data_IF_251031291345
#
_entry.id   IF_251031291345
#
_cell.length_a   1.000
_cell.length_b   1.000
_cell.length_c   1.000
_cell.angle_alpha   90.00
_cell.angle_beta   90.00
_cell.angle_gamma   90.00
#
_symmetry.space_group_name_H-M   'P 1'
#
loop_
_entity.id
_entity.type
_entity.pdbx_description
1 polymer ?
#
# COMPACT_ATOMS: atom_id res chain seq x y z
N UNK A 1 16.80 66.79 2.52
CA UNK A 1 17.27 65.65 2.78
C UNK A 1 16.72 64.93 3.80
N UNK A 2 16.49 63.34 3.53
CA UNK A 2 16.32 62.30 2.37
C UNK A 2 14.96 61.18 3.44
N UNK A 3 14.50 61.19 2.79
CA UNK A 3 13.27 59.92 2.66
C UNK A 3 14.46 58.64 2.38
N UNK A 4 14.44 57.69 3.31
CA UNK A 4 14.96 56.78 3.27
C UNK A 4 13.75 54.94 2.79
N UNK A 5 13.75 54.93 1.73
CA UNK A 5 13.18 54.30 1.50
C UNK A 5 13.85 52.91 1.90
N UNK A 6 13.22 51.42 2.57
CA UNK A 6 13.51 50.16 2.78
C UNK A 6 12.59 49.93 2.24
N UNK A 7 13.64 48.81 1.06
CA UNK A 7 12.52 48.03 0.23
C UNK A 7 12.73 46.80 0.43
N UNK A 8 11.57 46.02 0.87
CA UNK A 8 11.61 44.56 1.10
C UNK A 8 11.82 43.86 0.31
N UNK A 9 13.02 43.00 -0.03
CA UNK A 9 13.20 42.11 -1.21
C UNK A 9 12.42 41.12 0.16
N UNK A 10 11.46 40.47 -1.19
CA UNK A 10 11.00 39.51 -0.55
C UNK A 10 11.34 37.92 -0.97
N UNK A 11 12.56 37.54 -0.26
CA UNK A 11 13.20 36.25 -0.62
C UNK A 11 11.92 35.17 -1.14
N UNK A 12 11.50 35.09 -2.57
CA UNK A 12 10.27 34.56 -3.20
C UNK A 12 11.54 32.96 -3.16
N UNK A 13 10.97 31.58 -2.01
CA UNK A 13 11.64 31.09 -2.40
C UNK A 13 11.00 29.74 -3.15
N UNK A 14 11.48 29.69 -4.33
CA UNK A 14 10.84 28.94 -5.44
C UNK A 14 11.22 27.27 -4.35
N UNK A 15 10.23 26.65 -4.15
CA UNK A 15 10.26 25.08 -3.95
C UNK A 15 10.27 24.55 -4.97
N UNK A 16 11.32 24.70 -5.76
CA UNK A 16 11.59 23.79 -6.68
C UNK A 16 11.03 22.26 -6.78
N UNK A 17 10.23 21.58 -7.14
CA UNK A 17 9.49 20.27 -7.04
C UNK A 17 10.82 19.01 -7.25
N UNK A 18 10.86 18.72 -6.37
CA UNK A 18 11.94 17.30 -6.62
C UNK A 18 11.44 16.99 -7.82
N UNK A 19 12.62 16.61 -9.03
CA UNK A 19 12.79 16.22 -10.11
C UNK A 19 12.06 14.75 -10.49
N UNK A 20 10.89 14.34 -11.16
CA UNK A 20 10.42 13.09 -10.77
C UNK A 20 11.71 11.98 -11.47
N UNK A 21 11.57 11.10 -10.43
CA UNK A 21 12.17 10.13 -10.87
C UNK A 21 11.65 8.98 -11.99
N UNK A 22 11.97 9.06 -12.83
CA UNK A 22 11.49 7.88 -13.75
C UNK A 22 11.31 6.39 -13.10
N UNK A 23 10.47 6.05 -13.53
CA UNK A 23 10.47 4.18 -13.37
C UNK A 23 10.82 3.20 -14.84
N UNK A 24 10.51 2.34 -14.83
CA UNK A 24 10.84 2.00 -15.67
C UNK A 24 9.41 1.18 -16.61
N UNK A 25 8.28 1.63 -15.92
CA UNK A 25 7.05 1.14 -16.54
C UNK A 25 5.67 2.46 -16.29
N UNK A 26 6.07 3.18 -15.08
CA UNK A 26 5.66 4.12 -14.48
C UNK A 26 6.05 4.98 -14.02
N UNK A 27 5.95 6.49 -13.87
CA UNK A 27 6.59 7.69 -12.68
C UNK A 27 5.73 8.17 -11.69
N UNK A 28 4.85 7.58 -11.63
CA UNK A 28 3.35 7.80 -10.20
C UNK A 28 2.90 6.72 -10.32
N UNK A 29 2.69 6.20 -9.04
CA UNK A 29 1.85 5.03 -8.42
C UNK A 29 0.49 5.84 -7.49
N UNK A 30 -0.65 5.18 -7.70
CA UNK A 30 -1.36 5.78 -6.99
C UNK A 30 -2.46 4.76 -6.21
N UNK A 31 -1.95 4.35 -5.19
CA UNK A 31 -3.11 3.10 -4.61
C UNK A 31 -4.10 3.72 -3.87
N UNK A 32 -5.51 3.25 -3.89
CA UNK A 32 -6.98 3.92 -3.38
C UNK A 32 -7.50 2.56 -2.77
N UNK A 33 -7.80 2.41 -1.72
CA UNK A 33 -8.36 1.25 -1.20
C UNK A 33 -9.98 1.30 -0.48
N UNK A 34 -10.50 0.76 -0.72
CA UNK A 34 -11.97 0.24 -0.07
C UNK A 34 -11.69 -0.42 0.89
N UNK A 35 -12.97 -0.68 1.51
CA UNK A 35 -13.40 -2.03 2.79
C UNK A 35 -14.63 -2.54 1.80
N UNK A 36 -13.77 -3.52 2.79
CA UNK A 36 -14.51 -5.16 2.26
C UNK A 36 -15.47 -5.74 1.48
N UNK A 37 -15.15 -5.96 0.43
CA UNK A 37 -16.29 -6.78 -0.52
C UNK A 37 -15.75 -7.65 -1.30
N UNK A 38 -16.57 -9.06 -1.71
CA UNK A 38 -16.20 -10.32 -2.21
C UNK A 38 -16.13 -10.15 -3.78
N UNK A 39 -15.30 -10.53 -4.13
CA UNK A 39 -15.00 -9.80 -5.70
C UNK A 39 -15.96 -10.33 -7.14
N UNK A 40 -17.24 -11.05 -6.82
CA UNK A 40 -17.66 -11.49 -7.59
C UNK A 40 -18.91 -10.59 -7.34
N UNK A 41 -19.36 -10.14 -6.16
CA UNK A 41 -20.16 -8.88 -6.10
C UNK A 41 -19.49 -7.49 -6.82
N UNK A 42 -18.70 -7.20 -6.36
CA UNK A 42 -17.67 -6.15 -6.98
C UNK A 42 -17.91 -6.35 -8.32
N UNK A 43 -16.85 -7.73 -9.09
CA UNK A 43 -17.57 -7.26 -10.72
C UNK A 43 -18.61 -7.43 -11.49
N UNK A 44 -19.37 -7.70 -10.28
CA UNK A 44 -21.20 -7.18 -11.53
C UNK A 44 -21.77 -6.06 -11.11
N UNK A 45 -21.38 -5.04 -10.11
CA UNK A 45 -22.04 -4.24 -9.82
C UNK A 45 -21.78 -3.32 -11.03
N UNK A 46 -22.53 -1.94 -11.39
CA UNK A 46 -22.64 -1.35 -12.53
C UNK A 46 -21.98 0.09 -12.75
N UNK A 47 -21.44 0.24 -11.62
CA UNK A 47 -20.70 1.44 -11.13
C UNK A 47 -19.34 1.09 -11.17
N UNK A 48 -18.80 0.09 -10.58
CA UNK A 48 -17.53 -0.53 -11.15
C UNK A 48 -17.13 -1.12 -12.49
N UNK A 49 -18.61 -1.72 -13.02
CA UNK A 49 -18.14 -2.33 -14.52
C UNK A 49 -17.80 -1.02 -15.70
N UNK A 50 -18.20 0.24 -15.37
CA UNK A 50 -17.50 1.45 -16.17
C UNK A 50 -16.45 1.76 -15.68
N UNK A 51 -15.94 1.70 -14.76
CA UNK A 51 -14.56 1.80 -13.96
C UNK A 51 -13.56 0.67 -14.60
N UNK A 52 -13.78 -0.15 -15.18
CA UNK A 52 -13.32 -1.57 -15.28
C UNK A 52 -12.82 -1.55 -16.58
N UNK A 53 -13.84 -0.78 -17.59
CA UNK A 53 -13.59 -0.09 -19.22
C UNK A 53 -11.94 0.60 -19.31
N UNK A 54 -11.86 1.01 -18.69
CA UNK A 54 -10.93 2.08 -18.36
C UNK A 54 -9.34 1.03 -18.02
N UNK A 55 -9.33 0.04 -17.52
CA UNK A 55 -8.40 -0.38 -17.14
C UNK A 55 -8.12 -1.98 -17.16
N UNK A 56 -7.06 -2.61 -16.10
CA UNK A 56 -6.66 -3.81 -16.39
C UNK A 56 -7.48 -4.60 -14.87
N UNK A 57 -8.31 -5.59 -15.26
CA UNK A 57 -8.90 -6.39 -13.88
C UNK A 57 -8.04 -7.22 -13.49
N UNK A 58 -7.66 -6.98 -12.28
CA UNK A 58 -6.51 -8.35 -11.42
C UNK A 58 -7.62 -9.56 -11.02
N UNK A 59 -7.71 -10.29 -11.89
CA UNK A 59 -8.52 -11.51 -11.02
C UNK A 59 -8.24 -12.42 -10.16
N UNK A 60 -6.89 -12.37 -9.91
CA UNK A 60 -6.67 -13.39 -9.07
C UNK A 60 -5.28 -12.66 -8.09
N UNK A 61 -5.91 -11.50 -7.27
CA UNK A 61 -5.68 -11.08 -6.35
C UNK A 61 -6.26 -11.59 -4.88
N UNK A 62 -5.36 -11.90 -3.51
CA UNK A 62 -5.80 -12.11 -2.74
C UNK A 62 -5.32 -11.12 -1.44
N UNK A 63 -5.96 -10.91 -0.45
CA UNK A 63 -5.81 -10.20 0.45
C UNK A 63 -4.95 -11.15 1.44
N UNK A 64 -4.56 -10.49 2.62
CA UNK A 64 -3.38 -10.92 3.17
C UNK A 64 -4.11 -11.76 4.06
N UNK A 65 -5.30 -11.22 5.14
CA UNK A 65 -5.54 -11.81 6.05
C UNK A 65 -7.26 -10.93 6.34
N UNK A 66 -7.65 -11.52 8.09
CA UNK A 66 -8.66 -10.32 8.24
C UNK A 66 -8.19 -10.46 9.29
N UNK A 67 -8.70 -8.72 10.41
CA UNK A 67 -9.45 -8.30 9.54
C UNK A 67 -9.11 -7.31 8.95
N UNK A 68 -9.05 -5.56 8.20
CA UNK A 68 -8.83 -4.65 7.81
C UNK A 68 -7.34 -4.29 7.78
N UNK A 69 -6.78 -3.73 8.93
CA UNK A 69 -5.92 -3.33 9.68
C UNK A 69 -4.73 -3.58 9.21
N UNK A 70 -4.27 -5.12 9.49
CA UNK A 70 -3.18 -6.23 8.84
C UNK A 70 -3.15 -5.96 7.60
N UNK A 71 -4.27 -5.96 6.59
CA UNK A 71 -3.87 -5.82 5.29
C UNK A 71 -3.08 -4.41 4.63
N UNK A 72 -3.59 -3.23 5.58
CA UNK A 72 -2.66 -1.98 5.11
C UNK A 72 -1.19 -2.27 5.51
N UNK A 73 -0.84 -2.20 6.52
CA UNK A 73 0.27 -2.79 7.05
C UNK A 73 1.32 -3.60 6.27
N UNK A 74 0.45 -4.52 5.90
CA UNK A 74 1.25 -6.07 4.74
C UNK A 74 1.37 -5.07 3.44
N UNK A 75 0.82 -4.07 3.01
CA UNK A 75 0.78 -3.73 1.68
C UNK A 75 2.46 -2.50 1.48
N UNK A 76 2.57 -1.92 3.38
CA UNK A 76 3.86 -1.10 3.13
C UNK A 76 5.21 -1.74 4.02
N UNK A 77 4.53 -2.71 4.78
CA UNK A 77 5.53 -3.39 5.75
C UNK A 77 6.57 -4.38 5.18
N UNK A 78 6.00 -4.99 3.90
CA UNK A 78 6.34 -6.52 3.59
C UNK A 78 5.78 -7.71 4.81
N UNK A 79 5.06 -7.01 5.47
CA UNK A 79 4.21 -8.25 6.78
C UNK A 79 3.44 -7.41 7.72
N UNK A 80 2.72 -8.62 7.96
CA UNK A 80 1.21 -7.92 9.11
C UNK A 80 1.54 -8.40 10.44
N UNK A 81 2.72 -9.55 10.76
CA UNK A 81 3.47 -10.11 11.96
C UNK A 81 2.36 -10.40 13.22
N UNK A 82 1.56 -11.47 12.37
CA UNK A 82 0.49 -11.96 12.96
C UNK A 82 -0.58 -11.32 13.38
N UNK A 83 -1.07 -10.09 13.07
CA UNK A 83 -1.78 -9.13 13.72
C UNK A 83 -3.60 -9.74 13.18
N UNK A 84 -3.93 -9.85 14.07
CA UNK A 84 -5.54 -10.15 13.96
C UNK A 84 -6.81 -9.84 14.24
N UNK A 85 -6.47 -7.80 14.61
CA UNK A 85 -7.43 -7.30 14.86
C UNK A 85 -7.06 -5.76 14.55
N UNK A 86 -8.34 -4.84 15.21
CA UNK A 86 -8.35 -3.11 14.23
C UNK A 86 -7.65 -2.21 15.18
N UNK A 87 -7.41 -3.12 16.62
CA UNK A 87 -7.35 -2.44 17.83
C UNK A 87 -5.75 -1.41 17.42
N UNK A 88 -5.56 -0.31 18.25
CA UNK A 88 -4.09 0.66 18.48
C UNK A 88 -2.91 0.21 18.37
N UNK A 89 -2.14 -0.42 17.59
CA UNK A 89 -0.59 -0.70 17.97
C UNK A 89 0.07 0.49 17.28
N UNK A 90 1.50 0.16 17.90
CA UNK A 90 2.77 0.59 17.23
C UNK A 90 3.49 -0.39 16.98
N UNK A 91 4.30 -0.47 16.06
CA UNK A 91 5.55 -1.21 15.31
C UNK A 91 6.88 -0.69 15.68
N UNK A 92 7.59 -0.70 16.31
CA UNK A 92 8.41 -0.93 16.38
C UNK A 92 9.64 0.37 15.57
N UNK A 93 10.67 1.25 15.74
CA UNK A 93 11.31 1.90 14.57
C UNK A 93 12.44 1.08 14.13
N UNK A 94 12.90 0.32 14.48
CA UNK A 94 13.74 -0.89 13.56
C UNK A 94 12.92 -1.48 12.67
N UNK A 95 11.54 -2.07 12.48
CA UNK A 95 11.11 -2.43 11.40
C UNK A 95 10.77 -1.22 10.21
N UNK A 96 11.19 -1.38 9.12
CA UNK A 96 11.35 -0.70 7.89
C UNK A 96 10.19 -0.61 6.81
N UNK A 97 9.64 0.11 6.46
CA UNK A 97 8.95 0.11 5.06
C UNK A 97 9.21 0.19 4.39
N UNK A 98 8.68 0.43 2.70
CA UNK A 98 8.35 1.27 1.53
C UNK A 98 8.86 2.82 1.90
N UNK A 99 8.87 3.31 2.54
CA UNK A 99 9.00 4.47 2.54
C UNK A 99 10.61 4.93 2.97
N UNK A 100 11.24 3.72 3.49
CA UNK A 100 12.65 3.59 3.83
C UNK A 100 13.28 3.46 2.27
N UNK A 101 12.41 2.35 1.41
CA UNK A 101 13.32 2.11 0.20
C UNK A 101 12.92 3.09 -0.60
N UNK A 102 12.08 3.69 -0.65
CA UNK A 102 11.86 5.35 -1.59
C UNK A 102 12.85 6.35 -1.38
N UNK A 103 13.37 6.31 -0.31
CA UNK A 103 14.19 6.89 0.56
C UNK A 103 15.45 7.21 -0.31
N UNK A 104 15.96 6.00 -0.64
CA UNK A 104 16.65 5.37 -1.61
C UNK A 104 17.35 5.87 -3.09
N UNK A 105 16.26 6.73 -3.91
CA UNK A 105 16.41 6.91 -4.62
C UNK A 105 15.38 8.99 -4.82
N UNK A 106 15.37 9.07 -3.31
CA UNK A 106 14.05 10.51 -3.20
C UNK A 106 13.14 10.56 -3.63
N UNK A 107 12.48 9.37 -4.03
CA UNK A 107 10.75 9.42 -4.52
C UNK A 107 10.17 10.01 -3.67
N UNK A 108 9.55 10.93 -3.93
CA UNK A 108 8.67 11.59 -3.03
C UNK A 108 7.18 10.67 -2.67
N UNK A 109 6.56 10.70 -1.63
CA UNK A 109 5.88 9.77 -1.10
C UNK A 109 4.52 10.69 -0.25
N UNK A 110 3.27 10.17 -0.14
CA UNK A 110 2.49 10.35 0.71
C UNK A 110 1.29 9.71 0.72
N UNK A 111 0.58 9.99 2.48
CA UNK A 111 -0.36 9.08 2.61
C UNK A 111 -1.79 10.13 2.32
N UNK A 112 -2.87 9.68 1.84
CA UNK A 112 -3.60 10.66 1.73
C UNK A 112 -4.90 10.10 2.02
N UNK A 113 -6.02 10.46 3.24
CA UNK A 113 -6.68 9.65 4.21
C UNK A 113 -8.15 10.47 4.02
N UNK A 114 -8.58 10.24 3.82
CA UNK A 114 -10.37 11.13 3.63
C UNK A 114 -10.60 11.43 5.39
N UNK A 115 -11.28 12.41 5.49
CA UNK A 115 -11.95 12.42 7.18
C UNK A 115 -10.24 13.16 7.80
N UNK A 116 -9.21 12.69 7.55
CA UNK A 116 -7.98 12.82 8.02
C UNK A 116 -7.95 14.46 8.95
N UNK A 117 -8.13 14.68 10.44
CA UNK A 117 -8.26 16.24 10.43
C UNK A 117 -6.83 17.09 10.05
N UNK A 118 -5.73 16.71 9.85
CA UNK A 118 -4.46 17.52 9.14
C UNK A 118 -3.15 16.65 9.43
N UNK A 119 -2.26 17.37 9.14
CA UNK A 119 -0.99 16.38 8.81
C UNK A 119 -0.46 15.64 9.70
N UNK A 120 -0.80 14.57 9.98
CA UNK A 120 0.46 14.12 11.32
C UNK A 120 -0.84 13.71 11.91
N UNK A 121 -2.34 13.39 12.16
CA UNK A 121 -2.57 12.81 12.50
C UNK A 121 -2.46 11.33 13.35
N UNK A 122 -2.55 11.21 14.62
CA UNK A 122 -1.62 10.02 15.37
C UNK A 122 -3.19 9.11 16.04
N UNK A 123 -3.70 10.28 16.42
CA UNK A 123 -5.53 9.33 17.18
C UNK A 123 -5.83 8.35 16.18
N UNK A 124 -6.70 7.82 17.17
CA UNK A 124 -7.30 6.35 16.78
C UNK A 124 -8.81 6.76 15.32
N UNK A 125 -8.80 7.56 15.77
CA UNK A 125 -9.98 8.61 14.44
C UNK A 125 -10.44 9.88 14.99
N UNK A 126 -11.43 10.59 13.70
CA UNK A 126 -11.88 11.38 13.95
C UNK A 126 -13.29 11.40 13.62
N UNK A 127 -14.31 12.55 13.90
CA UNK A 127 -15.39 12.79 13.12
C UNK A 127 -14.98 14.05 12.46
N UNK A 128 -15.74 14.45 11.27
CA UNK A 128 -15.39 15.17 10.31
C UNK A 128 -16.24 15.75 10.26
N UNK A 129 -16.84 16.93 10.03
CA UNK A 129 -18.36 17.89 10.29
C UNK A 129 -18.72 17.91 9.35
N UNK A 130 -18.94 17.37 8.40
CA UNK A 130 -19.75 17.05 6.67
C UNK A 130 -20.99 16.02 6.92
N UNK A 131 -19.99 14.67 7.34
CA UNK A 131 -21.33 13.46 7.42
C UNK A 131 -20.86 12.33 8.28
N UNK A 132 -21.15 13.25 9.44
CA UNK A 132 -21.57 11.98 10.96
C UNK A 132 -22.48 11.72 10.33
N UNK A 133 -21.98 10.23 10.91
CA UNK A 133 -22.75 8.94 10.90
C UNK A 133 -24.15 9.25 11.65
N UNK A 134 -25.49 8.60 11.43
CA UNK A 134 -26.45 9.29 12.36
C UNK A 134 -26.22 8.37 13.85
N UNK A 135 -25.08 8.02 14.03
CA UNK A 135 -24.37 7.48 15.52
C UNK A 135 -23.41 7.99 16.61
N UNK A 136 -22.87 9.09 15.26
CA UNK A 136 -21.64 9.53 16.18
C UNK A 136 -20.47 9.21 15.77
N UNK A 137 -20.20 7.76 14.68
CA UNK A 137 -19.12 7.09 14.20
C UNK A 137 -18.15 7.96 13.95
N UNK A 138 -16.67 7.92 14.30
CA UNK A 138 -15.57 8.04 13.56
C UNK A 138 -15.95 7.95 11.82
N UNK A 139 -15.36 9.26 11.02
CA UNK A 139 -15.28 9.38 9.73
C UNK A 139 -13.91 9.16 8.98
N UNK A 140 -12.75 8.93 9.99
CA UNK A 140 -11.68 8.58 9.62
C UNK A 140 -11.01 7.61 10.74
N UNK A 141 -10.46 6.36 10.06
CA UNK A 141 -10.34 5.93 11.47
C UNK A 141 -8.91 5.25 10.71
N UNK A 142 -7.93 5.17 11.81
CA UNK A 142 -6.33 5.06 12.07
C UNK A 142 -5.90 4.19 10.99
N UNK A 143 -6.81 2.97 11.52
CA UNK A 143 -6.51 1.31 11.05
C UNK A 143 -6.64 1.30 9.66
N UNK A 144 -6.90 1.96 8.76
CA UNK A 144 -6.57 2.35 6.91
C UNK A 144 -5.54 3.49 6.64
N UNK A 145 -4.82 3.61 8.08
CA UNK A 145 -3.62 4.21 7.62
C UNK A 145 -2.49 3.52 8.09
N UNK A 146 -1.41 2.78 7.28
CA UNK A 146 -0.48 1.82 7.98
C UNK A 146 0.66 2.78 8.49
N UNK A 147 0.76 3.94 7.57
CA UNK A 147 2.37 4.51 8.01
C UNK A 147 2.17 5.06 9.42
N UNK A 148 0.73 5.55 9.74
CA UNK A 148 0.91 5.59 11.40
C UNK A 148 1.08 4.61 12.44
N UNK A 149 1.27 3.66 12.25
CA UNK A 149 1.13 2.52 12.85
C UNK A 149 2.80 2.12 13.07
N UNK A 150 3.99 2.94 11.94
CA UNK A 150 5.49 2.41 12.42
C UNK A 150 5.84 3.69 13.14
N UNK A 151 6.92 3.35 13.98
CA UNK A 151 7.78 4.32 14.79
C UNK A 151 8.81 5.13 14.01
N UNK A 152 8.93 4.37 12.70
CA UNK A 152 10.13 4.98 11.43
C UNK A 152 9.28 5.40 10.85
N UNK A 153 8.13 6.05 10.81
CA UNK A 153 7.46 7.22 10.37
C UNK A 153 6.69 8.35 11.42
N UNK A 154 6.28 7.55 12.71
CA UNK A 154 5.36 8.74 13.56
C UNK A 154 6.48 9.58 14.59
N UNK A 155 7.88 8.96 14.56
CA UNK A 155 9.35 9.81 15.59
C UNK A 155 9.43 10.35 14.39
N UNK A 156 10.34 10.48 13.49
CA UNK A 156 10.03 11.02 11.88
C UNK A 156 9.11 12.35 12.21
N UNK A 157 9.18 13.50 12.21
CA UNK A 157 8.47 14.80 12.26
C UNK A 157 8.20 14.84 10.59
N UNK A 158 9.48 14.86 9.71
CA UNK A 158 9.10 15.09 7.92
C UNK A 158 8.39 13.81 7.63
N UNK A 159 8.05 12.63 8.03
CA UNK A 159 7.47 11.45 7.38
C UNK A 159 6.05 11.77 7.79
N UNK A 160 6.06 11.96 9.13
CA UNK A 160 4.60 11.94 9.55
C UNK A 160 3.59 13.17 9.31
N UNK A 161 4.53 14.69 8.59
CA UNK A 161 3.62 15.56 7.93
C UNK A 161 3.39 14.88 6.35
N UNK A 162 3.88 13.93 5.92
CA UNK A 162 3.42 13.11 4.66
C UNK A 162 2.05 12.51 4.84
N UNK A 163 1.28 12.50 5.98
CA UNK A 163 0.11 12.19 6.44
C UNK A 163 -0.81 13.22 6.46
N UNK A 164 -1.75 12.85 5.27
CA UNK A 164 -2.65 14.46 5.10
C UNK A 164 -3.84 13.69 4.92
N UNK A 165 -5.04 14.78 4.64
CA UNK A 165 -5.93 15.07 4.03
C UNK A 165 -6.56 14.89 2.53
N UNK A 166 -7.44 14.23 1.95
CA UNK A 166 -8.19 14.19 0.62
C UNK A 166 -8.41 15.85 0.27
N UNK A 167 -8.64 16.98 1.18
CA UNK A 167 -8.39 18.12 0.61
C UNK A 167 -6.75 18.83 0.10
N UNK A 168 -6.14 18.04 1.09
CA UNK A 168 -4.52 18.21 0.63
C UNK A 168 -4.29 17.56 -0.40
N UNK A 169 -4.81 16.57 -1.12
CA UNK A 169 -4.34 15.73 -2.14
C UNK A 169 -5.47 17.11 -3.52
N UNK A 170 -6.57 17.33 -3.17
CA UNK A 170 -6.85 18.24 -4.35
C UNK A 170 -6.29 19.50 -4.33
N UNK A 171 -6.11 20.17 -3.40
CA UNK A 171 -4.50 21.27 -3.68
C UNK A 171 -3.16 20.64 -4.09
N UNK A 172 -2.59 19.56 -3.91
CA UNK A 172 -1.63 18.72 -4.71
C UNK A 172 -1.92 18.70 -5.85
N UNK A 173 -2.99 18.57 -6.24
CA UNK A 173 -3.70 18.01 -7.64
C UNK A 173 -3.79 19.07 -8.22
N UNK A 174 -4.30 20.15 -7.65
CA UNK A 174 -4.38 21.72 -8.98
C UNK A 174 -3.08 22.27 -9.01
N UNK A 175 -2.50 21.34 -7.72
CA UNK A 175 -0.54 22.57 -8.13
C UNK A 175 -0.04 21.82 -8.89
N UNK A 176 0.09 20.61 -9.41
CA UNK A 176 0.68 19.36 -9.75
C UNK A 176 1.65 18.64 -9.48
N UNK A 177 1.97 18.89 -8.14
CA UNK A 177 2.96 18.53 -6.93
C UNK A 177 2.17 17.17 -6.44
N UNK A 178 1.23 16.71 -6.77
CA UNK A 178 0.99 14.92 -6.39
C UNK A 178 2.24 14.30 -6.33
N UNK A 179 3.21 13.42 -5.58
CA UNK A 179 4.00 12.73 -5.26
C UNK A 179 3.91 11.86 -5.91
N UNK A 180 4.87 10.66 -6.40
CA UNK A 180 5.26 9.83 -7.11
C UNK A 180 4.75 8.58 -6.67
N UNK A 181 5.18 7.89 -5.23
CA UNK A 181 3.85 7.13 -4.79
C UNK A 181 2.85 7.62 -3.35
N UNK A 182 1.89 6.85 -3.94
CA UNK A 182 0.66 7.67 -3.01
C UNK A 182 -0.06 6.23 -2.93
N UNK A 183 -0.81 6.38 -1.33
CA UNK A 183 -1.26 5.46 -1.26
C UNK A 183 -2.56 6.44 -0.49
N UNK A 184 -3.67 5.77 -0.18
CA UNK A 184 -5.08 6.76 0.10
C UNK A 184 -6.25 5.85 0.55
N UNK A 185 -6.89 5.95 1.22
CA UNK A 185 -8.42 5.55 1.82
C UNK A 185 -9.43 6.64 1.71
N UNK A 186 -10.41 6.39 0.84
CA UNK A 186 -11.56 7.54 1.74
C UNK A 186 -11.81 6.91 3.37
N UNK A 187 -13.12 7.79 3.68
CA UNK A 187 -13.46 7.75 4.76
C UNK A 187 -14.37 6.34 4.61
N UNK A 188 -14.84 6.05 6.34
CA UNK A 188 -15.89 4.88 6.51
C UNK A 188 -16.94 4.88 5.79
N UNK A 189 -17.73 5.71 5.24
CA UNK A 189 -18.75 6.08 4.42
C UNK A 189 -18.36 5.64 3.39
N UNK A 190 -17.37 6.33 2.44
CA UNK A 190 -16.86 5.94 1.36
C UNK A 190 -15.98 5.18 0.67
N UNK A 191 -15.21 4.40 1.82
CA UNK A 191 -15.26 3.04 1.59
C UNK A 191 -15.82 2.05 0.91
N UNK A 192 -16.55 2.12 1.92
CA UNK A 192 -18.51 1.05 1.86
C UNK A 192 -18.47 0.11 3.11
N UNK A 193 -17.62 0.90 4.44
CA UNK A 193 -17.48 -0.23 5.52
C UNK A 193 -18.89 -0.02 6.62
N UNK A 194 -19.51 1.76 6.31
CA UNK A 194 -20.56 1.69 7.21
C UNK A 194 -22.12 2.14 6.06
N UNK A 195 -21.63 2.00 4.37
CA UNK A 195 -22.43 1.81 3.84
C UNK A 195 -22.61 1.16 2.80
N UNK A 196 -23.28 1.19 1.94
CA UNK A 196 -23.06 -0.30 0.76
C UNK A 196 -22.46 -0.57 -0.35
N UNK A 197 -22.18 -1.42 -0.74
CA UNK A 197 -21.44 -1.51 -2.45
C UNK A 197 -22.05 -0.79 -3.33
N UNK A 198 -23.12 -0.45 -3.47
CA UNK A 198 -23.56 0.37 -4.16
C UNK A 198 -23.27 2.04 -3.83
N UNK A 199 -23.23 1.99 -2.96
CA UNK A 199 -22.57 3.65 -2.57
C UNK A 199 -21.25 3.99 -2.48
N UNK A 200 -19.97 2.66 -2.22
CA UNK A 200 -18.87 3.03 -2.54
C UNK A 200 -18.64 2.86 -3.82
N UNK A 201 -19.14 1.83 -4.80
CA UNK A 201 -18.92 2.08 -6.17
C UNK A 201 -18.96 3.19 -7.27
N UNK A 202 -20.51 3.47 -6.37
CA UNK A 202 -20.44 5.05 -7.01
C UNK A 202 -19.86 6.27 -6.65
N UNK A 203 -19.49 6.57 -4.80
CA UNK A 203 -17.97 7.27 -5.00
C UNK A 203 -16.70 7.26 -5.82
N UNK A 204 -16.62 5.83 -5.66
CA UNK A 204 -15.27 5.21 -6.34
C UNK A 204 -15.38 5.70 -7.80
N UNK A 205 -16.32 5.48 -8.70
CA UNK A 205 -16.68 6.36 -9.72
C UNK A 205 -16.34 7.72 -10.21
N UNK A 206 -17.09 8.04 -9.72
CA UNK A 206 -16.97 9.77 -9.06
C UNK A 206 -16.02 10.38 -9.42
N UNK A 207 -14.84 9.75 -8.06
CA UNK A 207 -13.45 10.16 -7.66
C UNK A 207 -12.57 9.70 -8.45
N UNK A 208 -12.38 8.41 -9.10
CA UNK A 208 -11.29 7.97 -10.01
C UNK A 208 -11.73 8.43 -11.49
N UNK A 209 -12.53 8.65 -12.06
CA UNK A 209 -13.06 9.26 -13.37
C UNK A 209 -12.39 10.31 -13.78
N UNK A 210 -12.67 11.60 -12.96
CA UNK A 210 -12.05 12.54 -13.51
C UNK A 210 -10.59 12.23 -13.13
N UNK A 211 -9.48 11.60 -12.32
CA UNK A 211 -8.28 11.72 -12.49
C UNK A 211 -7.52 10.27 -13.46
N UNK A 212 -8.69 10.09 -14.45
CA UNK A 212 -8.13 9.09 -15.95
C UNK A 212 -8.49 10.78 -17.04
N UNK A 213 -8.45 11.43 -16.90
CA UNK A 213 -8.98 12.28 -18.25
C UNK A 213 -7.55 12.98 -18.38
N UNK A 214 -7.74 13.08 -19.57
CA UNK A 214 -5.96 14.11 -20.25
C UNK A 214 -5.79 15.25 -20.01
N UNK A 215 -4.20 14.71 -19.43
CA UNK A 215 -4.11 16.02 -19.12
C UNK A 215 -3.87 15.94 -18.01
N UNK A 216 -4.44 15.37 -17.04
CA UNK A 216 -4.49 15.55 -14.89
C UNK A 216 -3.06 15.50 -14.89
N UNK A 217 -3.06 14.28 -15.50
CA UNK A 217 -1.37 14.38 -14.65
C UNK A 217 -0.27 14.05 -15.94
N UNK A 218 0.78 14.74 -15.63
CA UNK A 218 1.93 15.38 -16.93
C UNK A 218 2.73 13.51 -17.18
N UNK A 219 2.67 13.01 -16.25
CA UNK A 219 3.14 11.86 -16.15
C UNK A 219 2.70 10.43 -16.31
N UNK A 220 3.57 9.68 -16.63
CA UNK A 220 2.55 8.39 -16.80
C UNK A 220 2.36 7.69 -15.33
N UNK A 221 1.39 7.78 -15.08
CA UNK A 221 0.94 7.48 -13.46
C UNK A 221 -0.36 6.30 -13.80
N UNK A 222 0.78 5.15 -12.76
CA UNK A 222 -0.34 4.04 -12.89
C UNK A 222 -1.62 4.39 -11.52
N UNK A 223 -2.68 4.20 -11.77
CA UNK A 223 -3.70 4.43 -10.18
C UNK A 223 -4.51 2.36 -10.17
N UNK A 224 -4.27 2.42 -8.67
CA UNK A 224 -4.69 1.13 -8.20
C UNK A 224 -5.58 1.23 -7.60
N UNK A 225 -7.10 0.98 -7.99
CA UNK A 225 -8.35 1.06 -6.99
C UNK A 225 -8.36 -0.61 -6.67
N UNK A 226 -8.46 -0.82 -5.59
CA UNK A 226 -8.59 -2.36 -4.63
C UNK A 226 -9.28 -2.39 -3.59
N UNK A 227 -9.56 -3.14 -2.77
CA UNK A 227 -9.95 -3.44 -1.56
C UNK A 227 -9.06 -3.92 -0.42
N UNK A 228 -9.32 -3.97 0.77
CA UNK A 228 -8.61 -4.12 1.97
C UNK A 228 -8.83 -5.68 2.19
N UNK A 229 -9.76 -6.29 2.14
CA UNK A 229 -10.32 -8.24 2.60
C UNK A 229 -12.00 -8.24 1.47
N UNK A 230 -12.04 -9.56 1.87
CA UNK A 230 -13.41 -9.80 1.10
C UNK A 230 -14.22 -9.55 2.33
N UNK A 231 -15.29 -9.37 2.57
CA UNK A 231 -16.82 -9.95 3.03
C UNK A 231 -17.10 -10.87 3.96
N UNK A 232 -16.74 -12.07 3.47
CA UNK A 232 -17.40 -13.13 3.59
C UNK A 232 -15.76 -14.02 3.89
N UNK A 233 -15.94 -14.54 5.07
CA UNK A 233 -14.95 -15.05 5.49
C UNK A 233 -14.90 -16.67 5.63
N UNK A 234 -15.55 -17.05 4.67
CA UNK A 234 -15.83 -18.35 4.85
C UNK A 234 -15.42 -19.02 3.01
N UNK A 235 -14.79 -17.61 2.41
CA UNK A 235 -14.40 -18.08 1.05
C UNK A 235 -12.97 -17.50 1.08
N UNK A 236 -11.92 -17.80 0.30
CA UNK A 236 -10.75 -17.48 -0.43
C UNK A 236 -10.73 -15.85 -0.27
N UNK A 237 -9.88 -14.88 0.51
CA UNK A 237 -9.67 -13.81 0.71
C UNK A 237 -9.36 -12.85 -0.91
N UNK A 238 -10.24 -13.27 -1.66
CA UNK A 238 -10.33 -12.49 -3.12
C UNK A 238 -10.99 -11.47 -3.54
N UNK A 239 -9.97 -11.09 -3.68
CA UNK A 239 -10.46 -8.96 -3.88
C UNK A 239 -10.35 -8.97 -4.98
N UNK A 240 -10.99 -7.85 -5.57
CA UNK A 240 -10.96 -6.62 -6.82
C UNK A 240 -9.89 -5.92 -6.41
N UNK A 241 -8.96 -6.22 -7.72
CA UNK A 241 -7.79 -5.36 -7.95
C UNK A 241 -8.08 -4.43 -9.57
N UNK A 242 -7.97 -3.40 -9.38
CA UNK A 242 -8.08 -2.55 -11.29
C UNK A 242 -7.21 -1.74 -11.24
N UNK A 243 -6.25 -1.90 -12.22
CA UNK A 243 -5.13 -0.72 -12.92
C UNK A 243 -5.61 0.13 -13.81
N UNK A 244 -5.60 1.41 -13.40
CA UNK A 244 -5.93 2.26 -14.38
C UNK A 244 -4.62 3.38 -14.35
N UNK A 245 -5.12 4.31 -15.35
CA UNK A 245 -4.10 5.69 -15.25
C UNK A 245 -3.47 5.58 -16.59
N UNK A 246 -2.83 6.75 -17.21
CA UNK A 246 -2.50 7.00 -18.42
C UNK A 246 -1.13 5.82 -18.37
N UNK A 247 -0.65 5.70 -17.48
CA UNK A 247 0.25 4.59 -17.44
C UNK A 247 -0.31 2.88 -18.08
N UNK A 248 -1.37 2.83 -18.36
CA UNK A 248 -1.89 1.49 -18.91
C UNK A 248 -2.66 1.77 -20.50
N UNK A 249 -1.46 0.83 -21.01
CA UNK A 249 -1.73 1.67 -22.62
C UNK A 249 -3.30 1.33 -23.04
N UNK A 250 -3.92 1.65 -24.16
CA UNK A 250 -5.21 1.63 -24.74
C UNK A 250 -5.74 0.34 -25.08
N UNK A 251 -4.83 -0.23 -25.47
CA UNK A 251 -4.89 -1.85 -26.36
C UNK A 251 -5.43 -2.86 -24.45
N UNK A 252 -5.11 -2.45 -23.51
CA UNK A 252 -5.44 -3.08 -22.55
C UNK A 252 -6.00 -2.80 -21.78
N UNK A 253 -6.69 -1.56 -22.29
CA UNK A 253 -8.07 -1.48 -21.22
C UNK A 253 -9.32 -1.76 -21.59
N UNK A 254 -9.89 -2.71 -20.41
CA UNK A 254 -11.07 -3.44 -20.56
C UNK A 254 -10.27 -4.93 -20.65
N UNK A 255 -9.27 -5.45 -20.33
CA UNK A 255 -8.52 -6.22 -20.48
C UNK A 255 -8.46 -7.42 -18.60
N UNK A 256 -8.13 -8.22 -18.88
CA UNK A 256 -7.74 -8.99 -17.33
C UNK A 256 -6.50 -9.41 -17.34
N UNK A 257 -5.78 -9.74 -15.95
CA UNK A 257 -4.61 -10.22 -15.50
C UNK A 257 -5.10 -11.12 -14.53
N UNK A 258 -4.67 -12.86 -14.75
CA UNK A 258 -4.55 -13.72 -14.38
C UNK A 258 -3.21 -13.82 -13.18
N UNK A 259 -2.48 -13.62 -13.43
CA UNK A 259 -1.57 -13.71 -12.00
C UNK A 259 -1.50 -13.65 -11.25
N UNK A 260 -1.01 -14.22 -9.97
CA UNK A 260 -1.72 -14.87 -8.69
C UNK A 260 -0.92 -12.69 -8.02
N UNK A 261 -1.36 -12.37 -7.38
CA UNK A 261 -0.72 -11.14 -6.58
C UNK A 261 -1.26 -11.36 -5.43
N UNK A 262 -0.95 -10.16 -4.20
CA UNK A 262 -0.92 -10.43 -2.97
C UNK A 262 -0.92 -9.04 -2.68
N UNK A 263 -1.43 -8.06 -1.35
CA UNK A 263 -0.95 -6.79 -0.79
C UNK A 263 1.01 -6.34 -1.10
N UNK A 264 1.51 -7.74 -0.96
CA UNK A 264 3.00 -7.81 -1.07
C UNK A 264 3.53 -7.36 -2.39
N UNK A 265 2.71 -7.07 -3.62
CA UNK A 265 2.86 -7.45 -4.71
C UNK A 265 3.22 -6.02 -5.37
N UNK A 266 2.53 -4.91 -3.75
CA UNK A 266 2.71 -3.57 -4.46
C UNK A 266 4.15 -3.28 -4.57
N UNK A 267 4.69 -3.49 -3.40
CA UNK A 267 6.47 -3.79 -2.54
C UNK A 267 6.98 -4.17 -3.92
N UNK A 268 6.80 -5.33 -4.17
CA UNK A 268 7.81 -5.80 -5.24
C UNK A 268 7.28 -5.23 -6.54
N UNK A 269 6.94 -4.62 -7.00
CA UNK A 269 6.60 -4.09 -8.31
C UNK A 269 6.81 -2.66 -7.49
N UNK A 270 6.94 -1.90 -6.89
CA UNK A 270 7.73 -0.66 -6.37
C UNK A 270 9.23 -0.50 -6.72
N UNK A 271 9.41 -1.95 -5.60
CA UNK A 271 11.23 -2.40 -6.11
C UNK A 271 11.41 -2.66 -7.17
N UNK A 272 10.41 -3.41 -8.25
CA UNK A 272 11.28 -3.23 -9.19
C UNK A 272 10.84 -2.18 -10.28
N UNK A 273 9.84 -1.38 -10.06
CA UNK A 273 9.75 -0.61 -11.03
C UNK A 273 10.98 0.68 -11.02
N UNK A 274 11.40 1.26 -9.70
CA UNK A 274 12.28 1.97 -9.33
C UNK A 274 13.45 1.26 -8.99
N UNK A 275 14.23 0.21 -9.22
CA UNK A 275 15.37 -0.42 -9.26
C UNK A 275 15.32 -0.13 -7.30
N UNK A 276 14.28 -0.49 -6.40
CA UNK A 276 14.84 -0.44 -5.11
C UNK A 276 15.34 -1.63 -4.54
N UNK A 277 16.41 -1.67 -3.46
CA UNK A 277 16.33 -2.29 -2.37
C UNK A 277 14.83 -3.27 -1.89
N UNK A 278 15.06 -3.90 -1.19
CA UNK A 278 13.73 -4.83 -0.55
C UNK A 278 13.96 -5.03 1.07
N UNK A 279 13.04 -5.36 1.45
CA UNK A 279 13.06 -5.55 3.11
C UNK A 279 12.89 -6.48 3.65
N UNK A 280 13.59 -7.76 2.87
CA UNK A 280 14.13 -8.92 3.06
C UNK A 280 12.56 -9.57 4.16
N UNK A 281 11.06 -9.64 3.31
CA UNK A 281 10.28 -10.12 3.98
C UNK A 281 9.46 -10.68 2.92
N UNK A 282 8.38 -10.60 2.93
CA UNK A 282 7.54 -11.61 2.08
C UNK A 282 7.18 -10.57 0.75
N UNK A 283 7.44 -9.47 0.75
CA UNK A 283 7.96 -8.25 -0.72
C UNK A 283 9.06 -9.38 -1.84
N UNK A 284 9.82 -10.27 -1.10
CA UNK A 284 10.80 -10.49 -2.17
C UNK A 284 10.46 -11.84 -2.48
N UNK A 285 9.62 -12.36 -2.60
CA UNK A 285 8.43 -13.80 -3.10
C UNK A 285 6.96 -13.34 -3.89
N UNK A 286 6.78 -12.07 -4.16
CA UNK A 286 5.78 -11.46 -4.36
C UNK A 286 5.68 -10.92 -6.04
N UNK A 287 4.66 -11.50 -6.75
CA UNK A 287 4.85 -11.33 -7.98
C UNK A 287 4.14 -10.09 -8.25
N UNK A 288 4.68 -9.14 -9.27
CA UNK A 288 5.48 -7.80 -9.77
C UNK A 288 3.95 -7.90 -11.00
N UNK A 289 3.37 -6.75 -10.84
CA UNK A 289 2.48 -6.12 -11.70
C UNK A 289 2.72 -6.71 -13.00
N UNK A 290 1.81 -7.48 -13.98
CA UNK A 290 2.31 -8.10 -15.39
C UNK A 290 2.61 -6.29 -16.27
N UNK A 291 1.77 -5.57 -15.51
CA UNK A 291 1.83 -3.92 -16.42
C UNK A 291 3.04 -4.03 -16.87
N UNK A 292 4.09 -4.04 -16.00
CA UNK A 292 5.18 -3.82 -15.57
C UNK A 292 6.24 -4.84 -15.90
N UNK A 293 5.78 -6.41 -15.83
CA UNK A 293 6.26 -7.13 -16.37
C UNK A 293 6.43 -7.05 -17.60
N UNK A 294 5.51 -6.82 -18.39
CA UNK A 294 5.29 -6.82 -19.91
C UNK A 294 6.45 -5.66 -20.89
N UNK A 295 6.81 -4.42 -19.79
CA UNK A 295 7.88 -3.58 -19.80
C UNK A 295 9.03 -4.12 -20.36
N UNK A 296 9.68 -4.48 -19.07
CA UNK A 296 10.89 -5.00 -17.72
C UNK A 296 11.56 -6.80 -18.61
N UNK A 297 10.32 -7.55 -19.34
CA UNK A 297 11.12 -8.84 -18.88
C UNK A 297 11.30 -9.42 -17.81
N UNK A 298 10.76 -9.10 -16.65
CA UNK A 298 10.66 -9.83 -15.33
C UNK A 298 9.62 -11.02 -15.47
N UNK A 299 10.06 -12.08 -14.67
CA UNK A 299 8.87 -13.12 -14.44
C UNK A 299 8.95 -13.40 -13.45
N UNK A 300 7.02 -13.68 -13.23
CA UNK A 300 6.64 -13.92 -12.20
C UNK A 300 6.25 -15.44 -12.00
N UNK A 301 6.57 -15.65 -10.67
CA UNK A 301 5.52 -17.21 -10.50
C UNK A 301 4.97 -17.30 -9.62
N UNK A 302 3.87 -18.27 -9.92
CA UNK A 302 2.74 -18.23 -8.76
C UNK A 302 4.33 -19.27 -7.72
N UNK A 303 2.67 -18.96 -6.65
CA UNK A 303 3.85 -19.30 -5.15
C UNK A 303 3.87 -20.77 -5.54
N UNK A 304 4.03 -21.72 -4.51
CA UNK A 304 3.88 -23.39 -4.55
C UNK A 304 2.51 -23.30 -4.17
N UNK A 305 1.90 -22.42 -3.01
CA UNK A 305 1.23 -23.23 -2.37
C UNK A 305 -0.36 -22.11 -3.06
N UNK A 306 -0.46 -21.63 -4.10
CA UNK A 306 -1.28 -20.26 -4.79
C UNK A 306 -2.70 -21.66 -4.74
N UNK A 307 -2.98 -22.46 -4.79
CA UNK A 307 -4.08 -23.55 -5.31
C UNK A 307 -4.67 -23.69 -3.84
N UNK A 308 -4.07 -23.45 -2.85
CA UNK A 308 -4.80 -23.55 -1.21
C UNK A 308 -5.05 -22.53 -0.67
N UNK A 309 -4.32 -21.07 -1.21
CA UNK A 309 -4.64 -19.77 -0.55
C UNK A 309 -5.95 -19.60 -0.31
N UNK A 310 -5.89 -19.34 0.83
CA UNK A 310 -7.36 -18.91 1.52
C UNK A 310 -7.23 -17.57 2.42
N UNK A 311 -6.30 -17.15 3.32
CA UNK A 311 -5.86 -16.18 3.86
C UNK A 311 -7.66 -15.36 4.32
N UNK A 312 -7.89 -16.31 5.19
CA UNK A 312 -9.18 -15.82 5.84
C UNK A 312 -8.55 -15.89 7.35
N UNK A 313 -7.82 -16.28 8.43
CA UNK A 313 -7.22 -15.96 9.27
C UNK A 313 -5.79 -16.12 9.45
N UNK A 314 -5.61 -14.70 10.23
CA UNK A 314 -4.36 -14.42 10.42
C UNK A 314 -3.22 -15.62 11.27
N UNK A 315 -2.04 -15.72 10.42
CA UNK A 315 -1.14 -16.54 11.31
C UNK A 315 -0.48 -16.28 12.82
N UNK A 316 0.14 -17.23 13.77
CA UNK A 316 0.80 -16.83 14.73
C UNK A 316 1.66 -15.50 14.64
N UNK A 317 1.62 -14.41 15.58
CA UNK A 317 2.94 -13.33 15.24
C UNK A 317 2.46 -12.51 16.81
N UNK A 318 3.65 -11.82 16.62
CA UNK A 318 3.57 -11.05 18.02
C UNK A 318 2.69 -10.04 18.33
N UNK A 319 2.06 -9.69 17.22
CA UNK A 319 0.77 -9.02 17.60
C UNK A 319 -0.59 -9.71 17.46
N UNK A 320 -0.54 -10.74 17.81
CA UNK A 320 -2.17 -11.23 17.60
C UNK A 320 -2.63 -11.44 19.29
N UNK A 321 -3.84 -11.49 19.48
CA UNK A 321 -4.74 -11.27 20.56
C UNK A 321 -4.68 -12.62 21.36
N UNK A 322 -4.61 -13.75 21.05
CA UNK A 322 -4.86 -14.78 21.33
C UNK A 322 -3.68 -15.26 21.92
N UNK A 323 -3.14 -15.23 23.25
CA UNK A 323 -2.09 -15.57 23.76
C UNK A 323 -1.47 -17.55 23.23
N UNK A 324 -2.00 -17.91 23.12
CA UNK A 324 -1.73 -19.33 22.33
C UNK A 324 -0.63 -19.25 21.08
N UNK A 325 -1.35 -18.57 20.36
CA UNK A 325 -0.50 -18.02 19.36
C UNK A 325 0.54 -16.46 18.91
N UNK A 326 -0.04 -15.90 20.09
CA UNK A 326 1.10 -14.77 20.42
C UNK A 326 3.04 -15.24 20.22
N UNK A 327 3.20 -14.41 19.71
CA UNK A 327 4.86 -14.63 19.70
C UNK A 327 5.52 -13.34 20.38
N UNK A 328 6.51 -13.69 20.73
CA UNK A 328 7.92 -13.08 21.83
C UNK A 328 8.27 -11.54 20.83
N UNK A 329 8.44 -11.83 19.83
CA UNK A 329 9.20 -10.81 19.05
C UNK A 329 8.56 -10.84 17.67
N UNK A 330 8.79 -10.03 16.62
CA UNK A 330 8.87 -9.97 15.57
C UNK A 330 10.19 -10.78 14.92
N UNK A 331 9.93 -11.31 14.25
CA UNK A 331 10.92 -12.18 13.01
C UNK A 331 12.26 -11.41 12.52
N UNK A 332 13.17 -11.58 12.74
CA UNK A 332 14.47 -10.81 11.61
C UNK A 332 14.26 -11.14 10.51
N UNK A 333 14.26 -9.84 9.62
CA UNK A 333 14.16 -9.79 7.93
C UNK A 333 15.26 -10.75 7.20
N UNK A 334 14.94 -11.68 6.56
CA UNK A 334 16.37 -12.39 5.58
C UNK A 334 17.28 -11.31 5.27
N UNK A 335 18.20 -11.56 5.72
CA UNK A 335 19.55 -10.60 5.21
C UNK A 335 20.04 -11.02 4.19
N UNK A 336 19.91 -11.75 3.60
CA UNK A 336 20.42 -12.38 2.38
C UNK A 336 19.51 -13.06 1.15
N UNK A 337 18.17 -12.03 0.90
CA UNK A 337 17.78 -12.14 0.30
C UNK A 337 17.74 -11.11 -1.22
N UNK A 338 17.62 -11.26 -2.21
CA UNK A 338 17.10 -10.19 -3.70
C UNK A 338 15.95 -10.43 -3.83
N UNK A 339 15.50 -8.81 -3.67
CA UNK A 339 13.65 -8.87 -4.27
C UNK A 339 13.96 -8.22 -5.64
N UNK A 340 12.83 -7.95 -5.88
CA UNK A 340 12.16 -7.60 -7.66
C UNK A 340 12.91 -6.67 -8.26
N UNK A 341 13.47 -5.81 -7.07
CA UNK A 341 14.41 -4.54 -7.98
C UNK A 341 15.99 -5.69 -8.34
N UNK A 342 16.39 -6.60 -8.08
CA UNK A 342 17.07 -7.04 -8.47
C UNK A 342 18.46 -6.64 -7.27
N UNK A 343 18.42 -5.97 -6.51
CA UNK A 343 19.06 -5.44 -4.99
C UNK A 343 18.89 -6.20 -4.11
N UNK A 344 19.97 -6.06 -3.07
CA UNK A 344 20.18 -6.78 -2.12
C UNK A 344 19.12 -6.25 -0.74
N UNK A 345 18.83 -6.54 -0.10
CA UNK A 345 18.14 -6.02 1.38
C UNK A 345 18.43 -5.09 1.69
N UNK A 346 17.89 -3.82 1.75
CA UNK A 346 18.29 -2.41 2.16
C UNK A 346 19.64 -2.29 3.03
N UNK A 347 20.68 -1.88 2.98
CA UNK A 347 21.80 -1.74 3.85
C UNK A 347 21.54 -1.13 5.09
N UNK A 348 20.65 -0.22 5.52
CA UNK A 348 20.44 0.51 7.05
C UNK A 348 19.41 -1.01 7.52
N UNK A 349 18.94 -1.71 7.20
CA UNK A 349 17.99 -2.61 7.31
C UNK A 349 18.95 -3.90 7.86
N UNK A 350 20.37 -4.59 7.04
CA UNK A 350 21.29 -4.89 7.21
C UNK A 350 21.99 -4.89 8.65
N UNK A 351 22.70 -3.57 8.66
CA UNK A 351 23.11 -2.93 9.99
C UNK A 351 22.12 -3.21 11.31
N UNK A 352 20.97 -2.81 11.25
CA UNK A 352 20.09 -2.82 12.10
C UNK A 352 19.61 -3.92 12.55
N UNK A 353 19.77 -5.30 11.87
CA UNK A 353 19.23 -6.18 12.08
C UNK A 353 20.61 -7.60 12.12
N UNK A 354 21.81 -6.84 11.74
CA UNK A 354 23.04 -7.43 11.99
C UNK A 354 23.36 -8.71 12.89
N UNK A 355 22.77 -8.43 14.07
CA UNK A 355 22.85 -9.33 15.90
C UNK A 355 22.13 -10.46 15.37
N UNK A 356 21.13 -10.59 14.41
CA UNK A 356 20.30 -11.54 14.40
C UNK A 356 20.22 -12.59 12.93
N UNK A 357 21.49 -12.10 12.10
CA UNK A 357 22.02 -12.65 11.25
C UNK A 357 21.90 -14.21 11.09
N UNK A 358 21.89 -14.99 12.43
CA UNK A 358 21.91 -16.29 12.28
C UNK A 358 20.60 -16.92 13.39
N UNK A 359 19.64 -15.49 12.98
CA UNK A 359 18.33 -16.14 13.59
C UNK A 359 17.38 -16.81 12.72
N UNK A 360 16.20 -17.73 12.84
CA UNK A 360 15.71 -18.49 11.95
C UNK A 360 14.64 -17.56 12.12
N UNK A 361 14.52 -17.44 10.26
CA UNK A 361 12.97 -15.89 9.78
C UNK A 361 12.07 -16.84 9.21
N UNK A 362 11.27 -16.76 8.97
CA UNK A 362 10.03 -17.08 8.12
C UNK A 362 10.26 -16.44 6.22
N UNK A 363 11.23 -15.44 6.08
CA UNK A 363 11.41 -14.82 4.99
C UNK A 363 11.69 -15.55 4.13
N UNK A 364 11.73 -16.62 3.05
CA UNK A 364 12.58 -17.71 2.29
C UNK A 364 12.59 -17.05 0.84
N UNK A 365 11.66 -15.76 0.47
CA UNK A 365 11.72 -15.12 -0.95
C UNK A 365 10.40 -16.27 -1.94
N UNK A 366 10.00 -17.51 -1.16
CA UNK A 366 9.37 -18.45 -2.09
C UNK A 366 8.27 -17.74 -3.13
N UNK A 367 7.42 -16.79 -2.42
CA UNK A 367 6.18 -16.17 -2.40
C UNK A 367 5.50 -17.24 -1.59
N UNK A 368 5.67 -18.21 -0.87
CA UNK A 368 4.32 -18.93 -0.01
C UNK A 368 3.86 -18.16 0.57
N UNK A 369 2.53 -18.08 0.95
CA UNK A 369 1.14 -17.22 0.89
C UNK A 369 1.22 -18.12 2.55
N UNK A 370 1.03 -17.36 3.80
CA UNK A 370 1.01 -18.30 5.04
C UNK A 370 0.02 -17.61 5.61
N UNK A 371 -1.16 -18.27 6.40
CA UNK A 371 -2.46 -17.57 6.72
C UNK A 371 -2.93 -18.29 8.70
N UNK A 372 -3.61 -18.88 9.22
CA UNK A 372 -3.91 -19.68 10.02
C UNK A 372 -4.00 -21.07 9.85
N UNK A 373 -4.21 -21.58 8.43
CA UNK A 373 -4.40 -23.11 8.59
C UNK A 373 -2.79 -23.52 7.83
N UNK A 374 -1.83 -22.06 7.27
CA UNK A 374 -0.50 -22.25 6.33
C UNK A 374 0.33 -21.50 7.18
N UNK A 375 0.84 -22.17 8.34
CA UNK A 375 1.51 -21.50 9.38
C UNK A 375 3.09 -21.20 8.56
N UNK A 376 3.83 -19.64 8.65
CA UNK A 376 5.08 -19.43 8.64
C UNK A 376 5.68 -20.00 9.21
N UNK A 377 6.83 -20.70 8.08
CA UNK A 377 7.83 -22.02 8.39
C UNK A 377 9.06 -21.42 8.85
N UNK A 378 9.79 -21.46 9.84
CA UNK A 378 10.66 -20.45 10.39
C UNK A 378 12.40 -21.27 10.22
N UNK A 379 12.94 -20.54 9.46
CA UNK A 379 14.20 -21.86 9.12
C UNK A 379 15.15 -20.79 9.15
N UNK A 380 17.10 -21.15 9.34
CA UNK A 380 17.97 -20.71 8.97
C UNK A 380 17.84 -19.48 7.53
N UNK A 381 18.55 -18.36 7.96
CA UNK A 381 18.61 -17.30 6.72
C UNK A 381 19.05 -17.89 5.48
N UNK A 382 18.57 -17.39 4.25
CA UNK A 382 19.58 -17.99 3.07
C UNK A 382 19.06 -17.39 1.89
N UNK A 383 20.06 -17.90 0.57
CA UNK A 383 19.62 -16.74 -0.36
C UNK A 383 17.87 -17.44 -1.17
N UNK A 384 17.72 -16.86 -2.01
CA UNK A 384 16.29 -16.67 -3.15
C UNK A 384 16.36 -18.61 -3.24
N UNK A 385 14.88 -19.07 -2.67
CA UNK A 385 14.57 -20.35 -3.25
C UNK A 385 14.44 -20.09 -4.75
N UNK A 386 14.95 -20.84 -5.21
CA UNK A 386 14.76 -20.48 -6.82
C UNK A 386 14.17 -21.71 -7.34
#
# INVERSE_FOLDING_TARGET
>A
MFASLIGLIGLLWRVDAAAVVSGRAFDRFISIWLENQDFAKVAADPDFTDIRKHGILQTRYYAQTHPSQPNYLAAVGGDYFGLDHDEFLRIPENVSTIVDLLDTRQIGWRGYFEGNPGPGYMAVGSISSSQSTPDGNWDYVRKHNPFVSYDSVNKNGTRLLNLLSFKDFEIDLAAGAVPQFVMMSPDVLNDGHNTTLDYATKWARQFVMPLLADGVFSEKTLIQLTYDETEDYAEPNRIVSLLLGNAVPDSLRGSTDDTFYTHYSILATMEHNWELPNLGRFDVGANVFKLVTDVTGYVNSDPPNAATANNSVSYAGPYNRNHTTKLATIAPPNLQLTGAGGLPVLEAIRQEWATQAEADTPYDGTGNVYDGDNMPVYRPQGQNVG
#
